data_IF_199005596584
#
_entry.id   IF_199005596584
#
_cell.length_a   1.000
_cell.length_b   1.000
_cell.length_c   1.000
_cell.angle_alpha   90.00
_cell.angle_beta   90.00
_cell.angle_gamma   90.00
#
_symmetry.space_group_name_H-M   'P 1'
#
loop_
_entity.id
_entity.type
_entity.pdbx_description
1 polymer ?
#
# COMPACT_ATOMS: atom_id res chain seq x y z
N UNK A 1 29.21 -26.15 -14.22
CA UNK A 1 27.74 -26.16 -14.36
C UNK A 1 27.48 -24.66 -13.86
N UNK A 2 27.15 -23.98 -14.99
CA UNK A 2 27.23 -22.14 -14.66
C UNK A 2 26.33 -22.05 -13.74
N UNK A 3 26.59 -21.36 -13.05
CA UNK A 3 25.47 -20.20 -12.11
C UNK A 3 24.37 -19.77 -12.71
N UNK A 4 23.14 -19.60 -12.74
CA UNK A 4 22.13 -19.27 -13.12
C UNK A 4 22.06 -17.83 -12.91
N UNK A 5 22.72 -16.36 -13.60
CA UNK A 5 22.02 -15.11 -13.39
C UNK A 5 20.47 -14.77 -13.08
N UNK A 6 20.13 -15.10 -11.94
CA UNK A 6 19.23 -14.98 -11.37
C UNK A 6 19.58 -14.37 -10.63
N UNK A 7 18.79 -12.79 -9.88
CA UNK A 7 18.58 -12.04 -8.90
C UNK A 7 17.78 -12.95 -7.53
N UNK A 8 18.63 -13.37 -7.20
CA UNK A 8 18.06 -13.60 -5.61
C UNK A 8 17.16 -12.97 -4.66
N UNK A 9 16.90 -11.75 -5.24
CA UNK A 9 16.09 -10.79 -4.85
C UNK A 9 15.04 -10.40 -5.33
N UNK A 10 15.02 -10.93 -7.06
CA UNK A 10 13.56 -10.32 -7.11
C UNK A 10 12.15 -10.65 -6.21
N UNK A 11 12.21 -11.97 -6.08
CA UNK A 11 11.12 -13.12 -4.72
C UNK A 11 10.96 -11.80 -4.25
N UNK A 12 11.82 -11.65 -3.47
CA UNK A 12 11.95 -10.43 -2.06
C UNK A 12 11.13 -8.98 -2.52
N UNK A 13 11.38 -8.58 -3.63
CA UNK A 13 10.15 -7.22 -4.13
C UNK A 13 8.82 -7.97 -4.02
N UNK A 14 8.80 -9.30 -5.18
CA UNK A 14 6.94 -9.77 -4.92
C UNK A 14 6.98 -9.74 -3.59
N UNK A 15 7.38 -11.13 -3.07
CA UNK A 15 6.79 -10.64 -1.45
C UNK A 15 6.41 -9.71 -0.19
N UNK A 16 7.32 -8.71 -1.06
CA UNK A 16 7.51 -7.09 0.35
C UNK A 16 6.36 -6.58 -0.70
N UNK A 17 5.80 -6.55 -1.89
CA UNK A 17 5.20 -6.34 -2.01
C UNK A 17 3.39 -6.39 -1.76
N UNK A 18 3.85 -8.02 -1.97
CA UNK A 18 2.34 -8.58 -1.08
C UNK A 18 1.99 -7.97 0.53
N UNK A 19 3.06 -7.74 0.93
CA UNK A 19 2.60 -7.78 2.63
C UNK A 19 2.41 -6.18 2.51
N UNK A 20 2.84 -4.97 1.61
CA UNK A 20 2.17 -3.75 1.33
C UNK A 20 1.05 -3.68 0.97
N UNK A 21 0.66 -4.65 0.02
CA UNK A 21 -0.61 -4.69 -0.11
C UNK A 21 -1.77 -4.75 1.21
N UNK A 22 -0.93 -5.80 1.80
CA UNK A 22 -1.90 -6.20 3.02
C UNK A 22 -1.91 -5.26 3.78
N UNK A 23 -1.15 -5.01 4.28
CA UNK A 23 -0.98 -3.34 4.95
C UNK A 23 -1.78 -2.55 4.37
N UNK A 24 -2.01 -2.10 2.92
CA UNK A 24 -2.57 -0.84 2.43
C UNK A 24 -4.15 -1.29 2.87
N UNK A 25 -4.76 -2.32 2.97
CA UNK A 25 -5.38 -3.04 2.71
C UNK A 25 -6.56 -3.04 4.41
N UNK A 26 -5.41 -3.36 5.47
CA UNK A 26 -6.10 -3.14 6.57
C UNK A 26 -6.11 -1.83 7.05
N UNK A 27 -5.22 -0.63 6.80
CA UNK A 27 -5.23 1.12 6.74
C UNK A 27 -6.26 1.09 6.53
N UNK A 28 -6.69 0.89 5.44
CA UNK A 28 -8.26 1.14 4.60
C UNK A 28 -9.81 0.44 5.36
N UNK A 29 -9.36 -0.52 5.77
CA UNK A 29 -10.73 -1.40 6.63
C UNK A 29 -10.73 -0.58 7.88
N UNK A 30 -9.56 -0.01 8.25
CA UNK A 30 -9.36 0.42 9.62
C UNK A 30 -10.00 2.11 9.53
N UNK A 31 -9.93 2.76 8.54
CA UNK A 31 -10.51 3.72 8.24
C UNK A 31 -12.06 4.22 7.83
N UNK A 32 -13.05 2.76 7.73
CA UNK A 32 -14.15 2.17 6.98
C UNK A 32 -14.73 2.43 8.36
N UNK A 33 -13.91 1.42 9.28
CA UNK A 33 -14.65 0.89 10.62
C UNK A 33 -14.77 2.85 11.51
N UNK A 34 -14.32 3.44 11.47
CA UNK A 34 -13.98 4.72 11.85
C UNK A 34 -14.95 5.06 11.17
N UNK A 35 -15.22 5.52 9.75
CA UNK A 35 -16.39 6.11 9.11
C UNK A 35 -17.56 5.80 9.52
N UNK A 36 -17.99 3.92 9.76
CA UNK A 36 -18.88 3.59 10.64
C UNK A 36 -19.53 3.97 11.87
N UNK A 37 -18.70 4.92 12.59
CA UNK A 37 -18.96 5.34 13.83
C UNK A 37 -19.86 6.81 13.83
N UNK A 38 -18.97 7.35 12.52
CA UNK A 38 -19.74 8.78 11.94
C UNK A 38 -20.96 9.02 11.88
N UNK A 39 -21.69 7.50 11.62
CA UNK A 39 -23.26 7.20 11.26
C UNK A 39 -24.03 6.87 12.22
N UNK A 40 -23.91 6.76 13.51
CA UNK A 40 -24.22 6.37 14.99
C UNK A 40 -24.90 7.25 15.53
N UNK A 41 -26.19 7.55 15.62
CA UNK A 41 -27.06 8.63 16.09
C UNK A 41 -27.58 8.62 17.24
N UNK A 42 -27.40 6.31 17.88
CA UNK A 42 -27.97 6.56 19.08
C UNK A 42 -26.80 6.32 19.95
N UNK A 43 -25.94 6.33 19.76
CA UNK A 43 -24.90 6.88 20.97
C UNK A 43 -24.79 7.94 21.59
N UNK A 44 -25.20 8.99 21.23
CA UNK A 44 -25.13 10.46 21.55
C UNK A 44 -26.40 11.27 22.75
N UNK A 45 -27.70 10.58 21.79
CA UNK A 45 -29.18 10.93 22.39
C UNK A 45 -29.54 12.52 21.51
N UNK A 46 -30.78 12.36 21.69
CA UNK A 46 -31.22 13.21 20.35
C UNK A 46 -31.45 14.61 21.01
N UNK A 47 -30.75 15.08 21.98
CA UNK A 47 -30.76 16.56 22.02
C UNK A 47 -29.67 17.42 22.41
N UNK A 48 -28.43 16.46 23.02
CA UNK A 48 -27.02 16.72 23.13
C UNK A 48 -26.00 15.89 22.26
N UNK A 49 -26.58 15.06 21.50
CA UNK A 49 -25.98 14.15 20.38
C UNK A 49 -25.79 15.12 19.17
N UNK A 50 -26.73 16.01 19.04
CA UNK A 50 -26.56 16.89 17.66
C UNK A 50 -25.25 17.71 17.29
N UNK A 51 -24.71 17.88 18.66
CA UNK A 51 -24.07 19.33 18.80
C UNK A 51 -22.28 18.04 19.43
N UNK A 52 -22.21 17.08 20.37
CA UNK A 52 -21.21 16.37 20.20
C UNK A 52 -21.30 14.96 19.22
N UNK A 53 -22.37 14.25 18.73
CA UNK A 53 -22.22 14.03 17.87
C UNK A 53 -21.45 14.31 16.47
N UNK A 54 -22.23 15.72 15.63
CA UNK A 54 -21.59 16.62 15.06
C UNK A 54 -20.06 16.56 15.14
N UNK A 55 -19.49 16.92 16.26
CA UNK A 55 -18.01 17.21 16.17
C UNK A 55 -17.38 15.93 16.14
N UNK A 56 -17.67 14.90 16.78
CA UNK A 56 -17.01 13.09 17.07
C UNK A 56 -17.63 12.55 15.01
N UNK A 57 -18.70 13.09 14.69
CA UNK A 57 -18.83 12.67 13.41
C UNK A 57 -17.72 13.25 12.28
N UNK A 58 -17.37 14.60 12.67
CA UNK A 58 -16.24 14.95 12.32
C UNK A 58 -14.77 14.80 12.25
N UNK A 59 -14.52 14.63 13.63
CA UNK A 59 -13.26 13.98 14.03
C UNK A 59 -13.13 12.47 13.23
N UNK A 60 -14.20 11.53 13.06
CA UNK A 60 -14.00 10.30 12.50
C UNK A 60 -14.26 10.46 11.29
N UNK A 61 -14.78 11.72 10.48
CA UNK A 61 -14.75 11.52 8.98
C UNK A 61 -13.47 12.25 8.85
N UNK A 62 -12.67 12.85 9.59
CA UNK A 62 -11.50 13.65 9.58
C UNK A 62 -10.15 12.00 9.50
N UNK A 63 -10.47 11.48 10.65
CA UNK A 63 -9.56 10.17 10.84
C UNK A 63 -9.92 9.31 9.44
N UNK A 64 -10.87 9.07 9.10
CA UNK A 64 -10.85 8.11 7.49
C UNK A 64 -10.45 8.75 6.54
N UNK A 65 -10.24 9.91 6.58
CA UNK A 65 -9.57 10.33 5.40
C UNK A 65 -8.22 10.40 5.43
N UNK A 66 -7.79 10.64 6.84
CA UNK A 66 -6.23 10.40 7.31
C UNK A 66 -5.87 8.57 6.52
N UNK A 67 -6.42 7.79 7.12
CA UNK A 67 -6.49 6.32 6.94
C UNK A 67 -6.54 6.09 5.58
N UNK A 68 -7.23 6.49 4.54
CA UNK A 68 -7.47 6.80 3.12
C UNK A 68 -6.58 7.21 2.36
N UNK A 69 -5.77 8.45 3.12
CA UNK A 69 -4.59 9.46 2.88
C UNK A 69 -3.25 8.45 2.82
N UNK A 70 -3.15 7.33 4.10
CA UNK A 70 -2.29 6.27 4.57
C UNK A 70 -2.16 5.10 3.73
N UNK A 71 -3.43 4.71 3.28
CA UNK A 71 -3.16 3.89 2.32
C UNK A 71 -2.92 3.86 0.87
N UNK A 72 -3.23 5.39 0.39
CA UNK A 72 -2.80 5.65 -1.11
C UNK A 72 -1.10 5.73 -0.95
N UNK A 73 -0.54 6.05 0.42
CA UNK A 73 0.67 6.30 0.43
C UNK A 73 1.19 5.18 0.54
N UNK A 74 0.83 4.45 1.00
CA UNK A 74 1.81 2.83 1.28
C UNK A 74 1.54 2.19 -0.34
N UNK A 75 0.25 2.31 -1.26
CA UNK A 75 0.53 2.46 -2.89
C UNK A 75 1.22 2.78 -3.11
N UNK A 76 1.54 3.89 -3.16
CA UNK A 76 2.61 4.86 -3.91
C UNK A 76 4.50 3.76 -3.49
N UNK A 77 4.23 3.55 -2.36
CA UNK A 77 5.73 3.04 -2.03
C UNK A 77 5.73 1.82 -2.63
N UNK A 78 4.47 0.84 -2.87
CA UNK A 78 4.56 -0.44 -3.92
C UNK A 78 5.17 -0.19 -5.12
N UNK A 79 4.55 1.03 -5.97
CA UNK A 79 4.79 1.10 -7.23
C UNK A 79 6.01 1.31 -7.64
N UNK A 80 6.78 2.14 -6.86
CA UNK A 80 8.22 2.29 -6.58
C UNK A 80 9.00 1.27 -6.29
N UNK A 81 8.35 0.34 -6.00
CA UNK A 81 9.23 -0.83 -5.64
C UNK A 81 9.15 -1.93 -6.82
N UNK A 82 7.61 -1.88 -7.44
CA UNK A 82 7.32 -2.55 -8.74
C UNK A 82 8.61 -2.22 -9.62
N UNK A 83 8.69 -0.85 -10.10
CA UNK A 83 9.66 -0.09 -10.71
C UNK A 83 11.06 -0.06 -10.59
N UNK A 84 11.74 -0.20 -9.56
CA UNK A 84 12.87 -0.89 -9.40
C UNK A 84 12.86 -2.28 -9.84
N UNK A 85 11.83 -3.39 -9.52
CA UNK A 85 11.72 -4.75 -9.91
C UNK A 85 12.43 -4.77 -11.00
N UNK A 86 11.43 -4.25 -11.94
CA UNK A 86 11.46 -4.03 -13.43
C UNK A 86 12.95 -3.36 -13.87
N UNK A 87 13.30 -2.33 -13.48
CA UNK A 87 14.67 -1.56 -14.22
C UNK A 87 15.57 -2.85 -13.40
N UNK A 88 15.72 -3.53 -12.70
CA UNK A 88 16.52 -4.89 -12.40
C UNK A 88 16.80 -5.60 -13.55
N UNK A 89 15.27 -6.46 -13.79
CA UNK A 89 14.93 -7.59 -14.40
C UNK A 89 15.46 -6.73 -15.96
N UNK A 90 15.72 -5.32 -16.45
CA UNK A 90 15.81 -5.00 -18.09
C UNK A 90 17.28 -4.88 -17.92
N UNK A 91 17.71 -4.39 -16.53
CA UNK A 91 19.48 -4.46 -16.77
C UNK A 91 20.22 -5.69 -16.95
N UNK A 92 19.51 -6.92 -16.16
CA UNK A 92 20.11 -8.58 -16.05
C UNK A 92 19.83 -8.56 -17.64
N UNK A 93 18.73 -8.62 -18.35
CA UNK A 93 18.57 -8.71 -19.86
C UNK A 93 19.37 -8.04 -20.77
N UNK A 94 19.71 -6.96 -20.25
CA UNK A 94 20.79 -5.95 -20.98
C UNK A 94 22.27 -6.60 -21.02
N UNK A 95 22.35 -7.00 -19.35
CA UNK A 95 23.77 -7.96 -19.21
C UNK A 95 23.87 -9.07 -20.02
N UNK A 96 22.97 -10.14 -19.89
CA UNK A 96 22.79 -11.48 -20.65
C UNK A 96 23.28 -11.17 -21.82
N UNK A 97 22.23 -10.01 -23.02
CA UNK A 97 22.41 -10.01 -24.27
C UNK A 97 23.92 -9.70 -24.37
N UNK A 98 24.52 -8.69 -23.56
CA UNK A 98 25.76 -8.10 -23.95
C UNK A 98 26.29 -9.02 -24.10
N UNK A 99 27.41 -10.10 -22.70
CA UNK A 99 27.52 -11.19 -22.78
C UNK A 99 27.73 -12.29 -24.02
N UNK A 100 26.76 -12.46 -24.40
CA UNK A 100 26.10 -13.46 -25.38
C UNK A 100 26.63 -12.71 -27.16
N UNK A 101 26.26 -11.28 -26.70
CA UNK A 101 27.40 -10.54 -27.99
C UNK A 101 28.29 -11.05 -28.04
N UNK A 102 29.42 -10.93 -27.11
CA UNK A 102 30.41 -11.00 -26.47
C UNK A 102 31.44 -12.34 -26.78
N UNK A 103 30.81 -13.16 -26.62
CA UNK A 103 31.23 -15.06 -26.56
C UNK A 103 30.88 -15.84 -27.97
N UNK A 104 30.82 -14.80 -29.13
CA UNK A 104 30.98 -15.45 -30.15
C UNK A 104 32.62 -14.54 -30.65
#
# INVERSE_FOLDING_TARGET
>A
MSGGYGIEGLDAFDAFGRELDSVAANVRRTGELVNDMVADPGLWGIALGQVIGAAASKFCADAHDTFVTYGEAIDRHKDKLVEARNSYEEQEQAVVDSITRYQL
#
